data_IF_873331306133
#
_entry.id   IF_873331306133
#
_cell.length_a   1.000
_cell.length_b   1.000
_cell.length_c   1.000
_cell.angle_alpha   90.00
_cell.angle_beta   90.00
_cell.angle_gamma   90.00
#
_symmetry.space_group_name_H-M   'P 1'
#
loop_
_entity.id
_entity.type
_entity.pdbx_description
1 polymer ?
#
# COMPACT_ATOMS: atom_id res chain seq x y z
N UNK A 1 10.00 16.91 -9.96
CA UNK A 1 11.51 16.14 -10.77
C UNK A 1 11.98 17.33 -11.95
N UNK A 2 13.09 17.89 -10.81
CA UNK A 2 13.88 19.19 -11.90
C UNK A 2 14.97 18.16 -12.70
N UNK A 3 14.82 16.74 -12.98
CA UNK A 3 15.74 16.15 -13.87
C UNK A 3 15.23 15.94 -15.28
N UNK A 4 15.21 16.16 -16.55
CA UNK A 4 14.38 16.10 -17.72
C UNK A 4 14.66 14.49 -17.94
N UNK A 5 15.57 13.55 -18.03
CA UNK A 5 15.52 12.56 -17.92
C UNK A 5 14.59 11.53 -16.77
N UNK A 6 14.08 12.29 -15.57
CA UNK A 6 12.61 11.84 -14.76
C UNK A 6 11.60 12.00 -15.08
N UNK A 7 11.34 13.02 -15.83
CA UNK A 7 9.96 13.80 -16.00
C UNK A 7 8.97 12.67 -17.20
N UNK A 8 9.56 12.19 -17.67
CA UNK A 8 9.19 10.94 -19.01
C UNK A 8 9.05 9.48 -17.97
N UNK A 9 9.12 8.82 -16.87
CA UNK A 9 8.89 7.86 -15.64
C UNK A 9 7.86 8.17 -15.08
N UNK A 10 6.73 7.78 -15.40
CA UNK A 10 5.85 7.62 -13.98
C UNK A 10 6.28 7.31 -13.27
N UNK A 11 6.32 7.77 -11.71
CA UNK A 11 6.41 8.43 -10.53
C UNK A 11 5.23 7.68 -9.66
N UNK A 12 5.79 6.24 -8.99
CA UNK A 12 5.25 5.71 -7.76
C UNK A 12 5.49 6.11 -6.57
N UNK A 13 5.27 6.23 -5.55
CA UNK A 13 5.21 6.50 -4.26
C UNK A 13 4.59 5.07 -3.14
N UNK A 14 5.51 5.10 -2.12
CA UNK A 14 4.95 4.30 -1.00
C UNK A 14 6.30 3.88 -0.10
N UNK A 15 5.85 2.84 0.70
CA UNK A 15 6.52 2.29 1.87
C UNK A 15 6.54 1.30 2.79
N UNK A 16 7.08 0.66 3.16
CA UNK A 16 6.45 -0.16 4.58
C UNK A 16 6.10 0.32 5.68
N UNK A 17 5.06 -0.38 6.07
CA UNK A 17 4.55 0.21 7.31
C UNK A 17 4.49 2.24 7.59
N UNK A 18 5.22 2.22 8.58
CA UNK A 18 4.96 3.70 8.80
C UNK A 18 5.59 4.56 7.51
N UNK A 19 6.24 4.26 6.63
CA UNK A 19 6.53 4.87 5.64
C UNK A 19 5.77 4.87 4.62
N UNK A 20 5.09 4.15 4.80
CA UNK A 20 3.59 3.51 3.10
C UNK A 20 2.54 5.15 4.02
N UNK A 21 2.12 4.68 5.33
CA UNK A 21 1.09 5.63 5.92
C UNK A 21 1.83 6.97 5.35
N UNK A 22 2.88 7.52 5.51
CA UNK A 22 3.64 9.06 5.73
C UNK A 22 3.09 9.13 4.31
N UNK A 23 3.89 8.22 3.42
CA UNK A 23 3.71 8.89 1.94
C UNK A 23 1.88 9.06 1.29
N UNK A 24 1.17 7.79 2.28
CA UNK A 24 -0.31 8.76 1.96
C UNK A 24 -0.73 10.14 2.36
N UNK A 25 -0.01 10.32 3.63
CA UNK A 25 -0.93 11.08 4.61
C UNK A 25 0.34 12.69 3.51
N UNK A 26 1.27 12.26 3.09
CA UNK A 26 1.99 13.36 2.49
C UNK A 26 1.00 13.72 0.90
N UNK A 27 0.36 12.56 0.44
CA UNK A 27 -0.34 12.78 -0.42
C UNK A 27 -1.86 13.07 -0.44
N UNK A 28 -2.27 13.23 0.44
CA UNK A 28 -3.50 13.76 1.17
C UNK A 28 -4.03 15.05 1.33
N UNK A 29 -2.13 15.71 1.75
CA UNK A 29 -2.30 17.14 2.24
C UNK A 29 -2.69 18.09 1.43
N UNK A 30 -2.20 19.33 1.92
CA UNK A 30 -2.60 20.13 0.69
C UNK A 30 -1.15 20.58 0.28
N UNK A 31 -0.02 20.09 0.56
CA UNK A 31 1.38 20.88 -0.01
C UNK A 31 1.49 19.41 -1.33
N UNK A 32 0.98 18.78 -1.68
CA UNK A 32 0.63 17.71 -2.62
C UNK A 32 0.76 18.41 -3.60
N UNK A 33 0.27 19.37 -4.42
CA UNK A 33 0.02 20.18 -5.10
C UNK A 33 1.11 20.43 -6.53
N UNK A 34 2.63 20.69 -5.47
CA UNK A 34 3.54 20.39 -5.94
C UNK A 34 4.04 19.81 -7.06
N UNK A 35 3.65 18.53 -6.62
CA UNK A 35 3.97 17.12 -6.98
C UNK A 35 3.22 15.80 -7.93
N UNK A 36 1.95 16.38 -6.90
CA UNK A 36 1.03 15.09 -7.18
C UNK A 36 0.66 14.49 -8.81
N UNK A 37 0.90 15.82 -9.41
CA UNK A 37 0.25 15.32 -10.86
C UNK A 37 1.30 14.33 -11.24
N UNK A 38 2.62 14.60 -11.04
CA UNK A 38 4.13 13.44 -11.47
C UNK A 38 3.40 12.19 -10.77
N UNK A 39 3.00 12.11 -9.38
CA UNK A 39 1.79 10.29 -9.10
C UNK A 39 1.36 9.88 -10.11
N UNK A 40 1.95 8.89 -10.46
CA UNK A 40 1.20 7.71 -11.21
C UNK A 40 -0.02 7.14 -10.30
N UNK A 41 0.54 6.86 -8.72
CA UNK A 41 0.41 5.88 -7.30
C UNK A 41 1.25 5.65 -6.39
N UNK A 42 0.47 5.14 -6.08
CA UNK A 42 1.08 4.52 -4.16
C UNK A 42 0.98 2.85 -3.94
N UNK A 43 1.73 2.73 -3.45
CA UNK A 43 2.16 1.13 -3.19
C UNK A 43 2.66 1.00 -1.65
N UNK A 44 1.49 0.15 -0.86
CA UNK A 44 1.48 0.16 0.90
C UNK A 44 2.49 -1.61 0.99
N UNK A 45 3.26 -1.88 1.70
CA UNK A 45 3.45 -2.57 2.47
C UNK A 45 3.56 -2.48 3.78
N UNK A 46 2.12 -3.50 4.13
CA UNK A 46 2.07 -3.65 5.06
C UNK A 46 1.32 -2.20 5.99
N UNK A 47 0.41 -2.07 5.19
CA UNK A 47 -0.10 -0.45 5.91
C UNK A 47 -0.66 -0.88 7.37
N UNK A 48 0.15 0.27 8.30
CA UNK A 48 -0.73 0.20 9.72
C UNK A 48 -2.42 0.61 10.11
N UNK A 49 -3.19 0.38 9.61
CA UNK A 49 -4.21 0.45 9.74
C UNK A 49 -4.59 1.09 11.29
N UNK A 50 -4.19 0.36 12.64
CA UNK A 50 -4.81 0.94 13.65
C UNK A 50 -3.36 -0.04 14.41
N UNK A 51 -2.94 1.19 15.34
CA UNK A 51 -2.21 0.05 16.34
C UNK A 51 -2.14 -1.14 16.95
N UNK A 52 -1.22 -1.99 17.29
CA UNK A 52 -1.24 -3.33 17.79
C UNK A 52 -2.40 -3.49 19.02
N UNK A 53 -3.57 -4.28 18.91
CA UNK A 53 -4.44 -4.47 19.98
C UNK A 53 -4.97 -2.91 20.41
N UNK A 54 -5.44 -2.10 19.22
CA UNK A 54 -6.25 -1.20 19.76
C UNK A 54 -6.95 -0.80 18.03
N UNK A 55 -8.06 -1.97 17.46
CA UNK A 55 -8.86 -1.80 16.54
C UNK A 55 -9.44 -0.80 16.02
N UNK A 56 -9.85 0.03 17.60
CA UNK A 56 -10.48 1.19 16.97
C UNK A 56 -10.25 2.53 16.93
N UNK A 57 -8.49 2.48 17.36
CA UNK A 57 -7.81 3.80 16.47
C UNK A 57 -7.51 3.54 15.33
N UNK A 58 -8.57 3.74 14.79
CA UNK A 58 -8.23 3.69 12.41
C UNK A 58 -7.63 4.76 12.24
N UNK A 59 -6.69 4.72 10.92
CA UNK A 59 -5.34 5.69 10.30
C UNK A 59 -5.85 5.78 9.10
N UNK A 60 -6.88 5.78 8.65
CA UNK A 60 -7.95 5.60 6.71
C UNK A 60 -8.43 7.29 6.80
N UNK A 61 -9.04 8.03 7.24
CA UNK A 61 -9.38 9.48 7.05
C UNK A 61 -9.07 9.83 6.25
N UNK A 62 -7.33 10.21 5.80
CA UNK A 62 -6.70 10.69 5.23
C UNK A 62 -7.10 10.30 3.28
N UNK A 63 -7.13 8.54 3.47
CA UNK A 63 -7.04 7.98 2.02
C UNK A 63 -8.18 8.30 0.92
N UNK A 64 -9.23 9.03 1.39
CA UNK A 64 -10.37 9.48 0.38
C UNK A 64 -9.95 10.88 -0.16
N UNK A 65 -9.09 11.45 0.60
CA UNK A 65 -8.51 12.63 -0.21
C UNK A 65 -7.73 12.64 -1.20
N UNK A 66 -6.93 11.14 -1.45
CA UNK A 66 -6.04 10.94 -2.25
C UNK A 66 -6.41 10.12 -3.68
N UNK A 67 -6.50 11.37 -4.97
CA UNK A 67 -7.21 10.97 -6.03
C UNK A 67 -6.54 9.97 -6.96
N UNK A 68 -5.60 8.92 -6.78
CA UNK A 68 -4.42 8.10 -7.19
C UNK A 68 -4.56 6.99 -6.84
N UNK A 69 -4.42 5.90 -8.01
CA UNK A 69 -4.74 4.22 -7.61
C UNK A 69 -3.42 3.78 -6.57
N UNK A 70 -4.01 3.35 -5.63
CA UNK A 70 -3.30 2.70 -4.81
C UNK A 70 -3.03 1.17 -4.50
N UNK A 71 -2.19 0.50 -4.62
CA UNK A 71 -2.08 -1.04 -3.68
C UNK A 71 -1.57 -1.37 -2.39
N UNK A 72 -2.81 -2.03 -1.89
CA UNK A 72 -2.12 -2.25 -0.35
C UNK A 72 -1.21 -4.20 -0.42
N UNK A 73 -0.38 -4.09 -0.52
CA UNK A 73 0.22 -5.71 0.21
C UNK A 73 0.32 -5.96 1.59
N UNK A 74 -0.55 -6.70 1.83
CA UNK A 74 -0.93 -7.10 3.22
C UNK A 74 -1.43 -8.45 3.54
N UNK A 75 -0.53 -8.98 4.55
CA UNK A 75 -0.62 -10.26 5.60
C UNK A 75 -1.86 -10.39 6.11
N UNK A 76 -2.54 -11.42 5.76
CA UNK A 76 -3.52 -12.00 6.45
C UNK A 76 -3.75 -12.20 7.98
N UNK A 77 -2.59 -12.15 8.22
CA UNK A 77 -2.14 -12.45 9.73
C UNK A 77 -1.42 -10.59 10.60
N UNK A 78 -1.55 -9.83 9.89
CA UNK A 78 -0.97 -8.59 9.95
C UNK A 78 -1.87 -7.88 11.28
N UNK A 79 -1.22 -8.02 12.82
CA UNK A 79 -2.07 -7.23 14.00
C UNK A 79 -2.22 -6.12 13.69
N UNK A 80 -1.80 -5.41 12.56
CA UNK A 80 -1.44 -3.59 12.50
C UNK A 80 -2.81 -3.45 11.46
N UNK A 81 -3.47 -4.73 11.28
CA UNK A 81 -4.75 -4.47 9.81
C UNK A 81 -4.49 -5.82 9.08
N UNK A 82 -5.76 -6.65 8.95
CA UNK A 82 -5.61 -6.86 7.81
C UNK A 82 -6.31 -6.89 6.54
N UNK A 83 -6.16 -8.07 5.37
CA UNK A 83 -7.25 -7.36 3.88
C UNK A 83 -8.24 -7.38 4.45
N UNK A 84 -8.90 -7.76 5.06
CA UNK A 84 -10.66 -7.61 5.51
C UNK A 84 -10.56 -6.76 6.33
N UNK A 85 -10.08 -6.38 7.31
CA UNK A 85 -10.34 -5.18 8.16
C UNK A 85 -9.49 -3.65 7.13
N UNK A 86 -9.16 -3.96 6.24
CA UNK A 86 -8.40 -2.85 5.17
C UNK A 86 -9.99 -2.22 4.23
N UNK A 87 -10.57 -3.43 3.67
CA UNK A 87 -11.06 -3.00 2.45
C UNK A 87 -12.49 -2.71 3.41
N UNK A 88 -13.43 -2.78 4.01
CA UNK A 88 -14.45 -1.65 3.94
C UNK A 88 -13.92 -0.34 3.85
N UNK A 89 -12.55 -0.03 4.03
CA UNK A 89 -12.45 1.63 3.83
C UNK A 89 -12.08 2.10 2.71
N UNK A 90 -11.42 1.00 1.40
CA UNK A 90 -10.99 1.03 0.58
C UNK A 90 -11.72 1.21 -0.35
N UNK A 91 -12.76 0.58 -0.43
CA UNK A 91 -14.11 -0.48 -1.46
C UNK A 91 -14.59 0.19 -2.46
N UNK A 92 -14.61 2.06 -1.70
CA UNK A 92 -15.21 2.94 -2.64
C UNK A 92 -14.59 4.22 -2.47
N UNK A 93 -13.24 3.96 -2.53
CA UNK A 93 -12.39 4.96 -3.11
C UNK A 93 -12.47 4.93 -4.44
N UNK A 94 -11.80 6.29 -5.25
CA UNK A 94 -11.83 6.59 -6.69
C UNK A 94 -10.27 6.99 -7.30
N UNK A 95 -9.62 6.76 -7.79
CA UNK A 95 -10.04 5.31 -8.11
C UNK A 95 -9.42 4.03 -6.86
N UNK A 96 -10.17 3.26 -8.11
CA UNK A 96 -10.30 1.80 -6.48
C UNK A 96 -9.01 1.51 -6.47
N UNK A 97 -8.98 1.61 -4.84
CA UNK A 97 -7.81 0.46 -4.56
C UNK A 97 -7.65 -1.03 -4.88
N UNK A 98 -6.86 -1.48 -4.31
CA UNK A 98 -6.38 -3.14 -4.71
C UNK A 98 -5.65 -3.62 -3.53
N UNK A 99 -6.24 -4.69 -3.11
CA UNK A 99 -5.85 -5.36 -2.17
C UNK A 99 -4.87 -6.57 -2.41
N UNK A 100 -3.52 -6.78 -2.25
CA UNK A 100 -3.56 -7.65 -2.69
C UNK A 100 -2.81 -8.92 -1.32
N UNK A 101 -3.40 -9.78 -0.88
CA UNK A 101 -3.49 -10.25 0.32
C UNK A 101 -1.72 -11.61 0.38
N UNK A 102 -1.12 -11.53 1.30
CA UNK A 102 0.03 -12.61 1.13
C UNK A 102 -0.39 -13.71 2.48
N UNK A 103 -1.35 -14.48 1.90
CA UNK A 103 -1.41 -15.67 2.81
C UNK A 103 -0.67 -15.79 4.12
N UNK A 104 -1.34 -16.35 5.38
CA UNK A 104 -0.15 -16.52 6.36
C UNK A 104 0.63 -15.50 6.79
N UNK A 105 0.61 -14.51 6.07
CA UNK A 105 1.63 -13.18 6.19
C UNK A 105 1.79 -12.69 7.17
N UNK A 106 2.48 -12.02 8.27
CA UNK A 106 2.47 -11.25 9.66
C UNK A 106 2.37 -9.78 8.76
N UNK A 107 3.31 -9.08 9.78
CA UNK A 107 2.86 -7.32 9.18
C UNK A 107 4.64 -7.48 8.69
N UNK A 108 5.36 -7.98 9.05
CA UNK A 108 6.84 -8.41 8.10
C UNK A 108 6.45 -9.75 6.67
N UNK A 109 5.82 -9.71 6.22
CA UNK A 109 5.00 -11.11 5.33
C UNK A 109 5.75 -12.50 5.61
N UNK A 110 6.17 -12.64 7.21
CA UNK A 110 6.55 -14.09 7.30
C UNK A 110 5.24 -14.88 7.17
N UNK A 111 5.14 -16.28 7.05
CA UNK A 111 4.03 -16.74 6.56
C UNK A 111 4.63 -18.36 7.90
N UNK A 112 4.42 -19.15 8.68
CA UNK A 112 4.07 -20.15 9.11
C UNK A 112 4.27 -21.78 7.62
N UNK A 113 5.43 -22.06 7.89
CA UNK A 113 5.84 -23.64 6.78
C UNK A 113 4.39 -24.08 6.16
N UNK A 114 3.08 -23.76 7.04
CA UNK A 114 1.67 -24.62 6.82
C UNK A 114 1.43 -24.09 5.56
N UNK A 115 1.52 -22.84 5.29
CA UNK A 115 0.86 -22.16 4.26
C UNK A 115 1.76 -22.33 2.82
N UNK A 116 2.58 -23.14 2.98
CA UNK A 116 3.45 -23.79 1.90
C UNK A 116 4.32 -22.83 1.04
N UNK A 117 4.72 -21.75 1.34
CA UNK A 117 5.26 -20.60 0.52
C UNK A 117 6.51 -20.19 0.98
N UNK A 118 7.80 -20.70 0.84
CA UNK A 118 8.79 -19.78 1.00
C UNK A 118 9.31 -18.60 1.72
N UNK A 119 10.24 -17.76 2.38
CA UNK A 119 10.23 -16.12 2.41
C UNK A 119 10.48 -15.98 0.99
N UNK A 120 11.35 -16.45 0.23
CA UNK A 120 11.74 -15.77 -1.25
C UNK A 120 10.22 -15.98 -2.08
N UNK A 121 9.85 -16.54 -1.92
CA UNK A 121 8.83 -17.18 -3.12
C UNK A 121 7.68 -15.69 -2.42
N UNK A 122 7.33 -15.75 -1.61
CA UNK A 122 6.36 -14.76 -0.82
C UNK A 122 6.91 -12.88 -1.50
N UNK A 123 8.11 -12.98 -1.36
CA UNK A 123 8.68 -11.87 -1.62
C UNK A 123 8.66 -11.96 -3.45
N UNK A 124 8.97 -12.95 -4.15
CA UNK A 124 8.89 -12.51 -5.43
C UNK A 124 7.41 -12.89 -5.82
N UNK A 125 6.79 -13.30 -5.05
CA UNK A 125 5.16 -13.36 -5.73
C UNK A 125 4.18 -11.69 -5.37
N UNK A 126 4.93 -11.38 -4.28
CA UNK A 126 4.65 -9.88 -3.97
C UNK A 126 5.64 -8.74 -5.05
N UNK A 127 6.53 -8.76 -5.31
CA UNK A 127 7.25 -8.11 -6.23
C UNK A 127 6.46 -8.28 -7.49
N UNK A 128 6.34 -9.34 -8.11
CA UNK A 128 5.67 -10.15 -8.91
C UNK A 128 3.96 -9.14 -9.50
N UNK A 129 3.32 -8.94 -8.39
CA UNK A 129 1.91 -8.48 -8.23
C UNK A 129 2.36 -6.84 -8.61
N UNK A 130 3.03 -6.23 -7.76
CA UNK A 130 3.74 -4.93 -7.56
C UNK A 130 3.83 -4.71 -9.24
N UNK A 131 4.39 -5.33 -10.30
CA UNK A 131 5.32 -4.78 -11.43
C UNK A 131 3.81 -5.19 -12.23
N UNK A 132 2.95 -6.01 -11.91
CA UNK A 132 1.72 -5.99 -13.14
C UNK A 132 1.07 -5.06 -12.49
N UNK A 133 0.68 -4.46 -11.51
CA UNK A 133 -0.03 -3.41 -11.11
C UNK A 133 0.56 -2.16 -11.36
N UNK A 134 1.94 -1.86 -11.54
CA UNK A 134 2.46 -0.83 -12.02
C UNK A 134 2.09 -0.47 -13.51
N UNK A 135 2.14 -1.76 -14.10
CA UNK A 135 2.01 -1.26 -15.38
C UNK A 135 0.46 -1.24 -15.90
N UNK A 136 -0.35 -1.05 -14.81
CA UNK A 136 -1.58 -1.00 -15.02
C UNK A 136 -2.01 0.81 -15.01
N UNK A 137 -0.84 1.28 -14.71
CA UNK A 137 -0.68 2.88 -14.42
C UNK A 137 -0.90 3.81 -15.69
#
# INVERSE_FOLDING_TARGET
LKQKKLRKNRLVIGGKSMGGRIASQVMAGEEKESFADDVAGLVFLGYPLHPPGNPAKLRVEHLEHIHKPMLFVQGTRDTLGTPEEIQPYVKNLRPAAKIYAIEGGDHSFRAPKKFGLSPEQIFENAMDEIDRWIRTL
#
